data_IF_884358331257
#
_entry.id   IF_884358331257
#
_cell.length_a   1.000
_cell.length_b   1.000
_cell.length_c   1.000
_cell.angle_alpha   90.00
_cell.angle_beta   90.00
_cell.angle_gamma   90.00
#
_symmetry.space_group_name_H-M   'P 1'
#
loop_
_entity.id
_entity.type
_entity.pdbx_description
1 polymer ?
#
# COMPACT_ATOMS: atom_id res chain seq x y z
N UNK A 1 36.17 1.04 -7.73
CA UNK A 1 35.32 0.28 -6.80
C UNK A 1 34.33 -0.30 -8.02
N UNK A 2 33.51 -1.31 -8.02
CA UNK A 2 33.01 -1.42 -9.08
C UNK A 2 30.88 -1.37 -8.62
N UNK A 3 30.52 -0.70 -9.45
CA UNK A 3 29.26 -0.62 -8.99
C UNK A 3 28.59 -1.70 -9.34
N UNK A 4 27.49 -1.97 -8.49
CA UNK A 4 26.62 -2.96 -9.20
C UNK A 4 25.49 -3.23 -10.05
N UNK A 5 25.11 -4.02 -10.95
CA UNK A 5 24.05 -3.69 -11.73
C UNK A 5 22.70 -4.51 -11.31
N UNK A 6 21.73 -3.76 -10.96
CA UNK A 6 20.21 -4.66 -10.95
C UNK A 6 19.87 -4.73 -12.15
N UNK A 7 19.17 -6.08 -12.63
CA UNK A 7 18.96 -6.28 -13.96
C UNK A 7 16.96 -6.43 -13.31
N UNK A 8 16.25 -5.76 -13.90
CA UNK A 8 14.98 -5.90 -13.56
C UNK A 8 13.79 -6.64 -14.64
N UNK A 9 13.95 -7.51 -14.70
CA UNK A 9 13.21 -8.56 -15.58
C UNK A 9 11.68 -8.64 -15.71
N UNK A 10 11.22 -8.08 -14.28
CA UNK A 10 9.53 -8.32 -14.48
C UNK A 10 9.08 -7.24 -13.26
N UNK A 11 8.85 -7.67 -11.99
CA UNK A 11 8.35 -6.62 -11.10
C UNK A 11 8.76 -6.51 -9.89
N UNK A 12 9.23 -5.05 -9.16
CA UNK A 12 10.09 -5.28 -7.79
C UNK A 12 8.56 -4.46 -7.30
N UNK A 13 8.12 -5.22 -6.22
CA UNK A 13 6.55 -4.91 -5.52
C UNK A 13 6.79 -4.41 -4.21
N UNK A 14 6.59 -3.49 -3.36
CA UNK A 14 6.32 -3.88 -2.30
C UNK A 14 5.31 -4.54 -1.30
N UNK A 15 5.13 -4.84 0.05
CA UNK A 15 4.15 -5.11 0.53
C UNK A 15 3.04 -4.51 0.58
N UNK A 16 1.79 -4.98 -0.05
CA UNK A 16 0.62 -4.08 0.29
C UNK A 16 0.22 -4.19 2.37
N UNK A 17 -0.39 -2.53 2.27
CA UNK A 17 -0.71 -2.64 4.00
C UNK A 17 -1.90 -3.24 4.25
N UNK A 18 -2.14 -3.52 5.51
CA UNK A 18 -3.48 -4.34 6.01
C UNK A 18 -4.23 -2.89 5.99
N UNK A 19 -5.60 -3.30 6.16
CA UNK A 19 -6.56 -2.17 6.11
C UNK A 19 -6.62 -2.45 7.95
N UNK A 20 -7.24 -1.23 8.15
CA UNK A 20 -8.00 -1.28 10.04
C UNK A 20 -9.10 -1.71 10.08
N UNK A 21 -9.11 -2.67 11.24
CA UNK A 21 -10.16 -3.44 12.10
C UNK A 21 -11.10 -2.31 12.50
N UNK A 22 -12.44 -2.36 11.87
CA UNK A 22 -13.50 -1.53 12.73
C UNK A 22 -13.89 -1.99 13.88
N UNK A 23 -14.36 -1.18 14.91
CA UNK A 23 -15.11 -1.32 15.91
C UNK A 23 -16.06 -0.64 15.76
N UNK A 24 -17.33 -1.71 16.82
CA UNK A 24 -19.32 -0.83 16.79
C UNK A 24 -18.66 1.02 17.93
N UNK A 25 -19.88 0.92 18.04
CA UNK A 25 -20.31 2.27 18.22
C UNK A 25 -19.58 2.89 19.37
N UNK A 26 -19.18 2.51 20.94
CA UNK A 26 -17.76 2.23 21.58
C UNK A 26 -16.40 2.33 21.32
N UNK A 27 -16.28 1.53 20.31
CA UNK A 27 -14.89 0.95 20.08
C UNK A 27 -13.61 1.95 19.11
N UNK A 28 -12.67 1.68 19.70
CA UNK A 28 -11.36 2.27 18.71
C UNK A 28 -11.58 1.78 17.41
N UNK A 29 -11.55 2.55 16.36
CA UNK A 29 -11.01 1.81 14.81
C UNK A 29 -9.92 2.20 15.02
N UNK A 30 -8.66 1.50 13.94
CA UNK A 30 -7.83 1.50 13.82
C UNK A 30 -7.52 1.95 12.49
N UNK A 31 -6.15 2.55 11.93
CA UNK A 31 -6.09 3.04 11.07
C UNK A 31 -5.52 1.99 10.32
N UNK A 32 -5.89 2.31 8.65
CA UNK A 32 -4.67 1.25 7.66
C UNK A 32 -2.92 0.90 7.94
N UNK A 33 -2.57 0.39 7.47
CA UNK A 33 -1.71 0.12 7.89
C UNK A 33 -0.27 0.59 6.61
N UNK A 34 0.47 1.70 6.35
CA UNK A 34 1.08 1.79 5.15
C UNK A 34 1.87 0.86 4.04
N UNK A 35 1.85 0.92 3.25
CA UNK A 35 2.59 0.24 2.28
C UNK A 35 4.06 0.13 2.08
N UNK A 36 4.33 -1.16 1.91
CA UNK A 36 5.94 -1.03 1.92
C UNK A 36 6.50 -0.65 0.77
N UNK A 37 7.74 -0.11 1.20
CA UNK A 37 8.98 0.36 0.22
C UNK A 37 9.11 -0.88 -1.09
N UNK A 38 9.48 -0.71 -2.50
CA UNK A 38 9.64 -1.83 -3.21
C UNK A 38 11.01 -2.05 -3.23
N UNK A 39 12.11 -0.92 -3.69
CA UNK A 39 13.25 -1.08 -3.61
C UNK A 39 14.31 0.24 -2.54
N UNK A 40 14.90 -0.31 -1.69
CA UNK A 40 15.89 0.57 -0.65
C UNK A 40 17.29 0.06 -1.39
N UNK A 41 17.82 1.44 -1.21
CA UNK A 41 19.26 1.45 -1.26
C UNK A 41 20.05 2.51 -0.87
N UNK A 42 21.14 2.86 -0.29
CA UNK A 42 22.07 4.02 0.05
C UNK A 42 23.35 3.68 -0.03
N UNK A 43 23.44 3.17 -0.78
CA UNK A 43 25.13 2.76 -2.13
C UNK A 43 24.22 3.31 -3.75
N UNK A 44 25.63 3.53 -4.60
CA UNK A 44 25.04 3.44 -5.91
C UNK A 44 25.28 2.19 -6.27
N UNK A 45 23.95 2.06 -7.09
CA UNK A 45 23.47 1.27 -8.21
C UNK A 45 23.21 1.19 -9.48
N UNK A 46 23.26 0.63 -10.58
CA UNK A 46 23.13 0.58 -11.73
C UNK A 46 22.30 0.00 -12.12
N UNK A 47 20.47 0.27 -12.33
CA UNK A 47 19.16 -0.18 -12.66
C UNK A 47 19.63 -0.29 -14.12
N UNK A 48 19.42 -1.61 -14.62
CA UNK A 48 19.48 -1.75 -16.04
C UNK A 48 18.25 -2.54 -16.70
N UNK A 49 17.49 -2.12 -16.96
CA UNK A 49 15.84 -2.45 -17.85
C UNK A 49 14.94 -2.43 -16.43
N UNK A 50 14.24 -1.01 -16.71
CA UNK A 50 13.26 -1.29 -15.28
C UNK A 50 11.32 -1.58 -16.69
N UNK A 51 11.08 -2.39 -15.75
CA UNK A 51 9.77 -2.62 -16.13
C UNK A 51 8.85 -2.47 -15.51
N UNK A 52 9.02 -2.50 -14.18
CA UNK A 52 7.90 -2.20 -13.08
C UNK A 52 8.61 -2.12 -11.40
N UNK A 53 8.86 -1.00 -10.89
CA UNK A 53 8.75 -1.12 -9.66
C UNK A 53 8.27 -0.23 -8.91
N UNK A 54 7.34 -0.79 -8.22
CA UNK A 54 6.02 -0.27 -7.22
C UNK A 54 6.05 -0.49 -5.51
N UNK A 55 5.53 0.67 -5.30
CA UNK A 55 5.58 0.67 -3.39
C UNK A 55 4.26 0.00 -3.46
N UNK A 56 4.21 -0.87 -2.18
CA UNK A 56 2.99 -1.33 -1.94
C UNK A 56 1.75 0.02 -1.89
N UNK A 57 0.77 -0.35 -2.34
CA UNK A 57 -0.92 0.63 -1.50
C UNK A 57 -0.64 0.28 0.01
N UNK A 58 -1.02 1.66 0.57
CA UNK A 58 -1.76 1.64 1.72
C UNK A 58 -2.99 0.87 2.55
N UNK A 59 -3.20 0.53 3.27
CA UNK A 59 -4.28 -0.19 3.86
C UNK A 59 -5.58 0.55 4.00
N UNK A 60 -7.11 0.45 4.07
CA UNK A 60 -7.89 1.20 4.24
C UNK A 60 -8.22 1.44 5.15
N UNK A 61 -8.68 2.75 6.24
CA UNK A 61 -9.35 3.07 6.88
C UNK A 61 -10.16 2.33 7.46
N UNK A 62 -10.55 1.83 8.94
CA UNK A 62 -11.65 1.10 9.23
C UNK A 62 -12.77 2.74 9.43
N UNK A 63 -14.59 2.09 9.95
CA UNK A 63 -15.40 3.02 10.30
C UNK A 63 -15.35 2.90 11.51
N UNK A 64 -16.49 3.54 12.43
CA UNK A 64 -16.72 3.47 13.23
C UNK A 64 -18.14 3.71 13.71
N UNK A 65 -19.28 3.77 12.43
CA UNK A 65 -20.90 3.86 12.95
C UNK A 65 -21.33 2.67 13.14
N UNK A 66 -22.66 2.49 13.05
CA UNK A 66 -23.73 1.88 13.92
C UNK A 66 -22.91 0.21 13.72
N UNK A 67 -22.10 -0.16 13.11
CA UNK A 67 -21.34 -1.53 12.69
C UNK A 67 -19.97 -1.93 12.62
N UNK A 68 -19.72 -1.09 12.22
CA UNK A 68 -18.09 -0.87 12.42
C UNK A 68 -17.37 -1.71 11.06
N UNK A 69 -16.87 -0.59 10.40
CA UNK A 69 -16.45 -1.33 8.90
C UNK A 69 -14.91 -1.63 9.36
N UNK A 70 -14.51 -3.14 8.67
CA UNK A 70 -12.84 -2.79 8.93
C UNK A 70 -12.62 -2.29 7.09
N UNK A 71 -11.26 -1.77 7.29
CA UNK A 71 -10.57 -1.47 5.93
C UNK A 71 -10.28 -2.74 5.07
N UNK A 72 -9.80 -2.34 3.40
CA UNK A 72 -9.82 -3.13 2.34
C UNK A 72 -7.85 -3.21 2.75
N UNK A 73 -7.37 -4.37 2.23
CA UNK A 73 -6.08 -4.36 2.35
C UNK A 73 -5.36 -3.41 0.60
N UNK A 74 -4.10 -2.49 0.98
CA UNK A 74 -3.30 -2.62 0.40
C UNK A 74 -2.88 -3.59 -1.00
N UNK A 75 -2.66 -3.29 -2.16
CA UNK A 75 -2.25 -4.02 -3.38
C UNK A 75 -0.58 -4.24 -3.05
N UNK A 76 -0.19 -5.12 -3.15
CA UNK A 76 1.51 -5.69 -2.47
C UNK A 76 1.66 -6.69 -3.60
N UNK A 77 3.31 -7.61 -3.46
CA UNK A 77 3.67 -8.28 -3.80
C UNK A 77 3.25 -9.73 -2.88
N UNK A 78 3.22 -9.59 -1.51
CA UNK A 78 2.82 -10.17 -0.42
C UNK A 78 1.30 -8.65 -0.46
N UNK A 79 -0.32 -9.51 -0.63
CA UNK A 79 -1.03 -8.70 -0.48
C UNK A 79 -1.43 -7.96 1.10
N UNK A 80 -1.87 -6.78 1.23
CA UNK A 80 -2.55 -6.14 2.28
C UNK A 80 -3.68 -7.21 2.90
N UNK A 81 -3.76 -7.86 4.02
CA UNK A 81 -4.89 -7.93 4.81
C UNK A 81 -6.32 -7.31 4.82
N UNK A 82 -7.51 -7.64 4.38
CA UNK A 82 -8.36 -7.07 5.00
C UNK A 82 -8.70 -7.04 6.87
N UNK A 83 -8.65 -5.42 6.86
CA UNK A 83 -8.97 -5.41 8.53
C UNK A 83 -10.73 -6.17 8.63
N UNK A 84 -10.76 -6.45 10.30
CA UNK A 84 -11.41 -6.99 10.93
C UNK A 84 -12.70 -6.13 10.85
N UNK A 85 -13.89 -6.76 11.32
CA UNK A 85 -15.27 -5.77 11.38
C UNK A 85 -16.33 -5.88 11.41
N UNK A 86 -17.85 -5.78 11.92
CA UNK A 86 -18.98 -6.10 11.33
C UNK A 86 -19.39 -5.95 10.04
N UNK A 87 -18.46 -5.13 9.23
CA UNK A 87 -18.77 -5.10 8.04
C UNK A 87 -17.55 -6.14 7.04
N UNK A 88 -17.85 -6.79 6.37
CA UNK A 88 -16.32 -7.74 5.49
C UNK A 88 -16.33 -6.38 4.63
N UNK A 89 -14.51 -7.19 5.02
CA UNK A 89 -13.20 -6.10 4.00
C UNK A 89 -12.59 -7.69 3.46
N UNK A 90 -12.36 -6.62 2.27
CA UNK A 90 -11.56 -7.67 1.31
C UNK A 90 -9.71 -7.30 1.51
N UNK A 91 -9.36 -8.24 1.47
CA UNK A 91 -7.63 -8.92 1.25
C UNK A 91 -7.80 -8.44 0.06
N UNK A 92 -6.42 -7.51 0.02
CA UNK A 92 -5.67 -7.24 -1.64
C UNK A 92 -5.30 -9.09 -2.40
N UNK A 93 -4.87 -8.54 -3.67
CA UNK A 93 -3.99 -9.61 -4.45
C UNK A 93 -2.96 -8.59 -5.07
N UNK A 94 -2.39 -9.31 -5.69
CA UNK A 94 -0.94 -8.46 -6.35
C UNK A 94 -0.95 -7.67 -7.06
N UNK A 95 -2.37 -7.79 -7.81
CA UNK A 95 -2.78 -7.06 -9.43
C UNK A 95 -4.03 -6.07 -8.79
N UNK A 96 -4.96 -6.35 -7.51
CA UNK A 96 -5.76 -5.69 -6.92
C UNK A 96 -5.59 -5.23 -5.61
N UNK A 97 -6.16 -4.06 -5.14
CA UNK A 97 -6.73 -3.23 -3.96
C UNK A 97 -7.80 -4.28 -3.31
N UNK A 98 -7.68 -4.02 -2.00
CA UNK A 98 -8.89 -5.05 -1.33
C UNK A 98 -10.09 -3.61 -1.50
N UNK A 99 -11.33 -4.05 -1.79
CA UNK A 99 -12.46 -3.31 -1.79
C UNK A 99 -12.96 -2.87 -0.35
N UNK A 100 -14.14 -2.37 -0.22
CA UNK A 100 -15.30 -2.43 0.70
C UNK A 100 -16.41 -3.28 -0.10
N UNK A 101 -17.13 -3.73 1.00
CA UNK A 101 -18.30 -3.94 0.32
C UNK A 101 -19.50 -3.20 0.22
N UNK A 102 -19.85 -2.88 -0.72
CA UNK A 102 -21.23 -1.54 -1.10
C UNK A 102 -22.18 -2.48 -0.25
N UNK A 103 -22.82 -1.33 1.17
CA UNK A 103 -23.56 -1.80 1.90
C UNK A 103 -24.01 -0.74 3.52
N UNK A 104 -22.56 -0.29 3.56
CA UNK A 104 -23.32 0.95 4.56
C UNK A 104 -22.19 0.52 6.30
N UNK A 105 -21.19 -0.23 5.56
CA UNK A 105 -20.45 -0.03 6.76
C UNK A 105 -18.72 0.93 6.23
N UNK A 106 -18.67 1.41 7.32
CA UNK A 106 -17.83 3.12 7.17
C UNK A 106 -16.07 2.18 7.15
N UNK A 107 -15.92 0.87 6.92
CA UNK A 107 -14.32 0.63 6.42
C UNK A 107 -14.37 1.13 5.08
N UNK A 108 -13.32 1.64 3.75
CA UNK A 108 -12.99 2.27 3.14
C UNK A 108 -11.90 1.09 2.14
N UNK A 109 -12.03 1.44 1.71
CA UNK A 109 -10.93 0.38 0.16
C UNK A 109 -9.56 0.60 0.34
N UNK A 110 -8.19 0.00 0.15
CA UNK A 110 -7.17 -0.18 0.05
C UNK A 110 -6.63 0.84 -1.06
N UNK A 111 -5.31 0.85 -1.12
CA UNK A 111 -4.26 1.44 -2.60
C UNK A 111 -4.03 0.78 -3.11
N UNK A 112 -4.19 1.18 -4.77
CA UNK A 112 -3.33 0.30 -5.40
C UNK A 112 -1.79 0.69 -5.53
N UNK A 113 -1.08 -0.05 -6.11
CA UNK A 113 0.64 0.19 -5.77
C UNK A 113 0.71 1.44 -6.41
N UNK A 114 1.66 2.05 -5.06
CA UNK A 114 1.88 3.28 -4.98
C UNK A 114 1.20 4.34 -4.81
N UNK A 115 -0.19 4.03 -4.14
CA UNK A 115 -1.01 4.72 -3.56
C UNK A 115 -1.33 4.12 -2.16
N UNK A 116 -1.94 5.69 -1.59
CA UNK A 116 -2.49 5.85 -0.08
C UNK A 116 -4.01 5.11 -0.11
N UNK A 117 -4.34 4.17 0.95
CA UNK A 117 -5.47 3.88 1.47
C UNK A 117 -6.33 4.96 1.81
N UNK A 118 -7.89 4.38 1.21
CA UNK A 118 -8.39 5.50 1.80
C UNK A 118 -9.33 5.39 2.99
N UNK A 119 -9.29 6.71 3.35
CA UNK A 119 -9.76 6.97 5.60
C UNK A 119 -11.06 6.05 5.15
N UNK A 120 -11.33 5.91 6.55
CA UNK A 120 -13.17 5.22 6.84
C UNK A 120 -13.71 6.45 7.30
N UNK A 121 -15.15 6.22 6.78
CA UNK A 121 -15.79 7.14 7.29
C UNK A 121 -16.70 7.17 8.83
N UNK A 122 -17.22 7.71 8.96
CA UNK A 122 -18.19 8.36 9.79
C UNK A 122 -17.71 8.88 11.33
N UNK A 123 -18.18 9.19 12.19
CA UNK A 123 -17.76 9.98 13.54
C UNK A 123 -16.24 10.08 13.98
N UNK A 124 -15.51 8.62 14.08
CA UNK A 124 -14.46 8.66 14.54
C UNK A 124 -13.60 8.21 12.89
N UNK A 125 -13.25 9.33 12.24
CA UNK A 125 -12.38 8.28 11.23
C UNK A 125 -11.02 7.92 11.47
N UNK A 126 -10.84 6.49 10.86
CA UNK A 126 -9.21 6.18 11.02
C UNK A 126 -8.93 6.52 9.58
N UNK A 127 -7.90 7.07 9.81
CA UNK A 127 -7.13 6.91 8.57
C UNK A 127 -6.52 5.92 7.56
N UNK A 128 -6.63 5.99 7.03
CA UNK A 128 -5.95 4.83 5.25
C UNK A 128 -4.01 5.24 5.71
N UNK A 129 -3.55 3.80 4.99
CA UNK A 129 -2.18 3.72 5.59
C UNK A 129 -1.61 4.57 3.96
N UNK A 130 -0.38 4.96 4.54
CA UNK A 130 0.50 6.04 3.56
C UNK A 130 0.83 4.62 2.61
N UNK A 131 0.95 5.54 1.27
CA UNK A 131 1.83 4.54 -0.21
C UNK A 131 3.50 4.32 0.04
N UNK A 132 3.69 2.97 -0.09
CA UNK A 132 4.87 2.81 0.00
C UNK A 132 5.74 3.05 -0.87
N UNK A 133 6.91 3.69 -0.89
CA UNK A 133 8.17 3.95 -1.97
C UNK A 133 8.09 2.87 -2.85
N UNK A 134 8.02 3.57 -4.21
CA UNK A 134 8.81 2.67 -5.32
C UNK A 134 10.21 2.43 -5.08
N UNK A 135 10.76 3.64 -4.64
CA UNK A 135 12.71 3.57 -4.62
C UNK A 135 13.10 4.55 -3.57
N UNK A 136 13.66 4.07 -2.49
CA UNK A 136 13.95 4.74 -0.92
C UNK A 136 15.67 4.84 -1.45
N UNK A 137 16.06 5.83 -1.44
CA UNK A 137 17.54 5.86 -2.02
C UNK A 137 17.77 6.53 -3.45
N UNK A 138 16.59 7.19 -4.16
CA UNK A 138 16.25 8.00 -5.54
C UNK A 138 17.95 8.21 -5.88
N UNK A 139 18.56 9.08 -5.40
CA UNK A 139 19.76 9.32 -5.45
C UNK A 139 21.24 8.55 -5.38
N UNK A 140 20.96 7.45 -4.93
CA UNK A 140 21.72 6.42 -5.45
C UNK A 140 21.76 5.27 -6.29
N UNK A 141 20.75 5.87 -7.54
CA UNK A 141 19.87 5.17 -8.57
C UNK A 141 20.79 5.76 -9.75
N UNK A 142 20.85 5.35 -10.56
CA UNK A 142 21.17 5.24 -11.78
C UNK A 142 20.50 4.44 -12.85
N UNK A 143 19.71 4.59 -13.60
CA UNK A 143 18.83 4.42 -14.66
C UNK A 143 19.72 4.48 -16.06
N UNK A 144 20.42 3.12 -16.72
CA UNK A 144 20.60 3.01 -17.86
C UNK A 144 20.04 2.76 -19.09
N UNK A 145 18.63 2.65 -18.98
CA UNK A 145 17.78 2.21 -20.31
C UNK A 145 16.20 3.34 -19.84
N UNK A 146 16.24 3.97 -19.07
CA UNK A 146 14.96 5.05 -18.74
C UNK A 146 14.66 4.29 -17.08
N UNK A 147 13.28 4.90 -16.68
CA UNK A 147 12.70 4.90 -15.52
C UNK A 147 11.65 3.34 -15.23
N UNK A 148 11.43 3.28 -16.53
CA UNK A 148 10.29 2.45 -16.66
C UNK A 148 8.59 2.62 -15.66
N UNK A 149 8.27 1.59 -15.07
CA UNK A 149 6.56 1.57 -14.39
C UNK A 149 7.38 2.01 -13.21
N UNK A 150 7.23 3.36 -12.49
CA UNK A 150 7.68 3.58 -11.23
C UNK A 150 6.04 4.00 -10.40
N UNK A 151 5.70 3.09 -9.44
CA UNK A 151 4.48 4.02 -8.63
C UNK A 151 4.97 3.75 -7.27
N UNK A 152 4.52 5.15 -7.16
CA UNK A 152 4.66 5.41 -5.03
C UNK A 152 5.57 6.48 -5.23
N UNK A 153 6.03 7.26 -4.11
CA UNK A 153 7.02 8.15 -3.87
C UNK A 153 8.68 7.45 -4.19
N UNK A 154 9.11 9.01 -5.01
CA UNK A 154 11.13 8.73 -4.61
C UNK A 154 11.72 9.01 -3.84
N UNK A 155 12.40 8.85 -3.21
CA UNK A 155 12.63 9.53 -1.71
C UNK A 155 14.66 9.25 -2.28
N UNK A 156 14.76 10.48 -1.95
CA UNK A 156 16.50 10.98 -2.15
C UNK A 156 17.10 10.38 -0.98
#
# INVERSE_FOLDING_TARGET
MKVPILFIRGRIQGRGGNGGDGAGNDGYATHGQAGGTALYTRRPIIIEQSNQVWGGGGGGGSGTWKYGGGGGGGQGFTPGLGGSGAGESFSATRESFGRQQDGGHDGNRGGAAGEAGWHGKGKSWSAGGAAGAAIDGMSFATFTNGQGDLRGPRIS
#
